data_IF_272566782469
#
_entry.id   IF_272566782469
#
_cell.length_a   1.000
_cell.length_b   1.000
_cell.length_c   1.000
_cell.angle_alpha   90.00
_cell.angle_beta   90.00
_cell.angle_gamma   90.00
#
_symmetry.space_group_name_H-M   'P 1'
#
loop_
_entity.id
_entity.type
_entity.pdbx_description
1 polymer ?
#
# COMPACT_ATOMS: atom_id res chain seq x y z
N UNK A 1 -50.55 35.69 32.46
CA UNK A 1 -51.86 35.66 32.73
C UNK A 1 -52.06 34.17 32.27
N UNK A 2 -52.39 33.65 33.32
CA UNK A 2 -53.25 31.74 33.40
C UNK A 2 -52.95 31.06 31.93
N UNK A 3 -52.31 29.96 32.87
CA UNK A 3 -53.02 28.98 33.12
C UNK A 3 -53.85 27.96 32.33
N UNK A 4 -54.54 26.40 32.35
CA UNK A 4 -54.27 25.48 33.20
C UNK A 4 -54.56 24.14 32.33
N UNK A 5 -53.99 23.44 32.48
CA UNK A 5 -54.67 21.62 32.64
C UNK A 5 -55.08 20.58 31.60
N UNK A 6 -54.79 20.01 31.93
CA UNK A 6 -54.92 18.36 32.34
C UNK A 6 -56.55 18.01 31.87
N UNK A 7 -56.39 16.73 30.72
CA UNK A 7 -56.64 15.22 31.44
C UNK A 7 -56.81 13.92 30.66
N UNK A 8 -56.08 13.07 31.39
CA UNK A 8 -56.07 11.59 30.81
C UNK A 8 -57.71 11.14 30.82
N UNK A 9 -57.40 9.92 29.81
CA UNK A 9 -58.32 8.53 30.03
C UNK A 9 -58.66 7.86 28.65
N UNK A 10 -58.33 7.05 28.03
CA UNK A 10 -57.98 5.77 29.18
C UNK A 10 -58.93 4.64 27.98
N UNK A 11 -58.26 3.10 27.89
CA UNK A 11 -59.20 2.15 27.66
C UNK A 11 -59.14 1.39 26.55
N UNK A 12 -58.44 0.40 26.17
CA UNK A 12 -58.53 -0.66 26.00
C UNK A 12 -59.08 -1.70 24.73
N UNK A 13 -58.09 -2.38 24.54
CA UNK A 13 -58.62 -3.63 23.59
C UNK A 13 -59.05 -3.56 21.79
N UNK A 14 -57.90 -4.20 21.31
CA UNK A 14 -58.64 -4.81 20.11
C UNK A 14 -57.57 -5.62 19.11
N UNK A 15 -56.54 -7.04 19.83
CA UNK A 15 -56.14 -7.59 18.90
C UNK A 15 -56.62 -8.69 17.70
N UNK A 16 -55.15 -7.77 16.34
CA UNK A 16 -56.07 -8.85 15.38
C UNK A 16 -54.25 -8.87 14.83
N UNK A 17 -53.88 -10.41 15.04
CA UNK A 17 -52.42 -10.54 14.25
C UNK A 17 -52.67 -10.93 13.12
N UNK A 18 -52.24 -10.30 11.84
CA UNK A 18 -51.62 -10.57 10.84
C UNK A 18 -50.49 -10.70 10.66
N UNK A 19 -49.65 -12.06 10.41
CA UNK A 19 -48.30 -12.56 10.19
C UNK A 19 -48.08 -12.13 8.72
N UNK A 20 -46.70 -10.95 8.58
CA UNK A 20 -46.17 -10.51 7.65
C UNK A 20 -44.58 -11.50 7.68
N UNK A 21 -45.10 -12.39 7.64
CA UNK A 21 -43.29 -12.98 7.04
C UNK A 21 -42.21 -12.33 6.33
N UNK A 22 -41.67 -11.54 7.18
CA UNK A 22 -40.64 -10.75 6.83
C UNK A 22 -39.39 -12.01 6.06
N UNK A 23 -39.24 -12.27 5.11
CA UNK A 23 -38.10 -13.14 4.55
C UNK A 23 -36.66 -12.19 4.96
N UNK A 24 -36.40 -11.96 5.78
CA UNK A 24 -34.67 -11.72 6.35
C UNK A 24 -33.68 -12.29 4.87
N UNK A 25 -33.37 -11.94 3.83
CA UNK A 25 -32.31 -12.81 3.13
C UNK A 25 -31.14 -12.08 3.89
N UNK A 26 -30.61 -12.98 5.42
CA UNK A 26 -29.49 -12.91 5.63
C UNK A 26 -28.45 -13.32 4.39
N UNK A 27 -28.13 -12.52 3.71
CA UNK A 27 -26.83 -12.91 3.12
C UNK A 27 -25.45 -12.98 3.99
N UNK A 28 -25.33 -13.77 4.23
CA UNK A 28 -24.25 -14.76 5.34
C UNK A 28 -23.13 -14.81 4.41
N UNK A 29 -22.26 -13.19 4.37
CA UNK A 29 -20.84 -13.23 3.99
C UNK A 29 -20.32 -14.14 4.77
N UNK A 30 -20.05 -15.29 4.65
CA UNK A 30 -19.41 -16.06 5.49
C UNK A 30 -17.71 -15.19 5.68
N UNK A 31 -17.06 -14.86 6.74
CA UNK A 31 -15.45 -14.80 6.62
C UNK A 31 -15.25 -15.52 6.21
N UNK A 32 -14.16 -15.72 4.76
CA UNK A 32 -12.96 -16.89 4.51
C UNK A 32 -11.85 -16.74 5.80
N UNK A 33 -12.17 -17.56 6.26
CA UNK A 33 -11.28 -18.21 7.74
C UNK A 33 -10.37 -18.76 6.91
N UNK A 34 -9.29 -18.14 6.70
CA UNK A 34 -8.26 -18.87 6.34
C UNK A 34 -8.15 -19.92 7.47
N UNK A 35 -8.01 -21.48 7.05
CA UNK A 35 -8.06 -22.52 8.19
C UNK A 35 -7.01 -22.94 7.88
N UNK A 36 -5.41 -22.29 8.84
CA UNK A 36 -4.51 -22.43 9.46
C UNK A 36 -4.30 -23.60 9.83
N UNK A 37 -3.67 -24.74 9.38
CA UNK A 37 -3.48 -26.15 10.18
C UNK A 37 -2.09 -25.70 11.02
N UNK A 38 -2.39 -25.37 12.33
CA UNK A 38 -1.26 -25.28 13.33
C UNK A 38 -0.01 -26.26 12.58
N UNK A 39 1.13 -25.58 12.23
CA UNK A 39 2.56 -26.10 12.87
C UNK A 39 3.78 -25.56 11.89
N UNK A 40 4.55 -24.84 12.25
CA UNK A 40 6.07 -24.34 11.84
C UNK A 40 5.92 -24.46 10.53
N UNK A 41 6.84 -22.69 10.07
CA UNK A 41 7.61 -22.42 9.30
C UNK A 41 7.22 -23.39 7.44
N UNK A 42 6.66 -22.01 6.88
CA UNK A 42 6.66 -22.63 5.44
C UNK A 42 5.54 -23.07 4.82
N UNK A 43 4.23 -23.16 5.25
CA UNK A 43 2.79 -23.87 4.00
C UNK A 43 2.75 -22.88 3.63
N UNK A 44 2.39 -23.12 2.19
CA UNK A 44 1.87 -22.75 1.01
C UNK A 44 0.39 -21.96 1.29
N UNK A 45 0.35 -21.27 1.40
CA UNK A 45 -1.56 -20.92 1.63
C UNK A 45 -2.61 -21.75 0.56
N UNK A 46 -3.06 -22.33 1.35
CA UNK A 46 -4.28 -22.91 -0.03
C UNK A 46 -5.24 -21.76 -0.12
N UNK A 47 -5.43 -21.08 -1.28
CA UNK A 47 -6.00 -19.61 -1.68
C UNK A 47 -6.94 -20.32 -3.18
N UNK A 48 -7.91 -19.83 -3.07
CA UNK A 48 -9.09 -19.45 -4.48
C UNK A 48 -8.75 -18.19 -5.29
N UNK A 49 -8.04 -18.03 -6.18
CA UNK A 49 -7.92 -16.95 -7.44
C UNK A 49 -9.16 -16.41 -7.16
N UNK A 50 -9.34 -14.70 -7.48
CA UNK A 50 -10.39 -14.33 -7.70
C UNK A 50 -11.35 -14.79 -9.52
N UNK A 51 -12.36 -14.39 -9.34
CA UNK A 51 -12.83 -14.02 -10.23
C UNK A 51 -12.36 -13.25 -11.31
N UNK A 52 -12.43 -14.47 -12.49
CA UNK A 52 -11.20 -13.16 -13.75
C UNK A 52 -9.92 -13.32 -13.62
N UNK A 53 -9.02 -13.66 -12.67
CA UNK A 53 -8.04 -14.38 -12.85
C UNK A 53 -7.97 -15.65 -13.58
N UNK A 54 -6.93 -15.99 -14.42
CA UNK A 54 -7.55 -17.28 -15.54
C UNK A 54 -6.75 -18.51 -14.36
N UNK A 55 -7.47 -19.62 -14.34
CA UNK A 55 -6.98 -20.83 -13.45
C UNK A 55 -5.46 -21.63 -13.83
N UNK A 56 -5.32 -21.56 -14.92
CA UNK A 56 -3.94 -21.84 -15.16
C UNK A 56 -2.44 -20.73 -14.39
N UNK A 57 -3.12 -19.92 -13.34
CA UNK A 57 -1.88 -19.31 -12.31
C UNK A 57 -1.93 -19.94 -11.36
N UNK A 58 -0.02 -20.40 -11.11
CA UNK A 58 0.21 -21.07 -9.97
C UNK A 58 0.34 -19.87 -9.01
N UNK A 59 0.51 -20.38 -7.61
CA UNK A 59 1.33 -19.42 -6.50
C UNK A 59 2.68 -19.42 -6.88
N UNK A 60 3.51 -18.98 -7.01
CA UNK A 60 4.53 -17.95 -7.17
C UNK A 60 5.69 -17.64 -5.97
N UNK A 61 4.90 -17.09 -5.30
CA UNK A 61 5.56 -16.26 -4.30
C UNK A 61 4.21 -15.49 -3.40
N UNK A 62 4.95 -15.28 -2.69
CA UNK A 62 4.36 -14.86 -1.46
C UNK A 62 4.91 -14.60 0.71
N UNK A 63 4.09 -14.20 0.90
CA UNK A 63 4.10 -13.83 2.43
C UNK A 63 3.60 -13.03 2.80
N UNK A 64 3.32 -14.39 3.96
CA UNK A 64 2.22 -14.25 5.03
C UNK A 64 2.46 -13.47 6.49
N UNK A 65 3.77 -13.28 6.26
CA UNK A 65 3.96 -12.10 7.47
C UNK A 65 4.34 -12.91 9.19
N UNK A 66 3.82 -14.13 9.11
CA UNK A 66 4.18 -15.05 10.28
C UNK A 66 5.38 -15.23 11.15
N UNK A 67 6.39 -14.47 10.70
CA UNK A 67 7.78 -14.16 11.14
C UNK A 67 7.29 -13.35 12.42
N UNK A 68 8.48 -13.31 13.07
CA UNK A 68 8.54 -12.20 14.36
C UNK A 68 9.47 -10.89 13.37
N UNK A 69 10.07 -11.06 12.44
CA UNK A 69 11.01 -10.07 11.58
C UNK A 69 10.90 -10.41 10.02
N UNK A 70 10.85 -9.11 9.44
CA UNK A 70 11.08 -9.01 8.34
C UNK A 70 12.34 -10.17 7.34
N UNK A 71 11.54 -11.25 6.41
CA UNK A 71 12.26 -11.90 5.77
C UNK A 71 13.42 -10.99 4.67
N UNK A 72 14.31 -10.96 4.78
CA UNK A 72 15.35 -10.06 4.47
C UNK A 72 16.22 -10.95 2.97
N UNK A 73 15.61 -11.86 2.93
CA UNK A 73 15.45 -12.85 1.36
C UNK A 73 14.78 -12.16 0.41
N UNK A 74 13.46 -11.89 0.93
CA UNK A 74 12.37 -11.23 -0.35
C UNK A 74 12.06 -9.65 0.02
N UNK A 75 12.66 -8.76 1.24
CA UNK A 75 11.84 -8.19 1.04
C UNK A 75 13.23 -6.93 1.86
N UNK A 76 13.36 -5.85 1.48
CA UNK A 76 14.34 -4.76 2.42
C UNK A 76 13.25 -3.65 2.64
N UNK A 77 14.07 -2.88 3.50
CA UNK A 77 13.89 -1.41 3.99
C UNK A 77 13.48 -0.42 2.62
N UNK A 78 13.05 0.36 2.44
CA UNK A 78 12.85 1.45 1.41
C UNK A 78 13.72 2.33 2.41
N UNK A 79 14.97 2.62 2.23
CA UNK A 79 14.96 4.48 3.56
C UNK A 79 15.30 5.14 2.62
N UNK A 80 14.50 6.30 2.57
CA UNK A 80 14.76 7.52 1.71
C UNK A 80 13.88 8.47 2.32
N UNK A 81 13.54 9.81 2.43
CA UNK A 81 13.01 10.60 1.81
C UNK A 81 12.22 10.38 0.39
N UNK A 82 10.74 10.29 0.62
CA UNK A 82 9.73 10.20 -0.67
C UNK A 82 9.54 11.33 -1.22
N UNK A 83 10.32 11.51 -2.29
CA UNK A 83 9.80 12.14 -3.44
C UNK A 83 9.77 13.79 -3.02
N UNK A 84 10.64 14.57 -2.63
CA UNK A 84 10.80 15.88 -1.54
C UNK A 84 10.29 17.10 -2.51
N UNK A 85 10.34 16.65 -4.26
CA UNK A 85 9.31 17.70 -5.04
C UNK A 85 8.31 17.52 -4.84
N UNK A 86 7.49 16.69 -4.37
CA UNK A 86 5.99 16.15 -3.64
C UNK A 86 6.00 17.01 -2.53
N UNK A 87 6.64 17.12 -1.54
CA UNK A 87 7.04 17.86 -0.02
C UNK A 87 6.20 16.87 1.15
N UNK A 88 6.82 15.66 0.73
CA UNK A 88 6.28 14.31 1.59
C UNK A 88 7.45 14.96 3.41
N UNK A 89 6.19 14.97 4.33
CA UNK A 89 7.02 15.49 5.54
C UNK A 89 7.38 13.89 6.41
N UNK A 90 7.84 13.49 5.89
CA UNK A 90 8.47 11.92 6.88
C UNK A 90 10.18 11.52 6.03
N UNK A 91 10.72 10.72 6.70
CA UNK A 91 11.63 9.53 6.43
C UNK A 91 11.31 8.31 6.92
N UNK A 92 11.49 7.29 5.87
CA UNK A 92 11.38 5.74 5.66
C UNK A 92 12.72 5.72 7.00
N UNK A 93 12.37 4.59 7.67
CA UNK A 93 13.23 4.18 8.31
C UNK A 93 12.98 2.13 8.63
N UNK A 94 14.39 1.81 9.37
CA UNK A 94 14.00 0.79 9.13
C UNK A 94 14.11 0.69 11.12
N UNK A 95 13.38 1.23 11.85
CA UNK A 95 13.21 1.27 13.27
C UNK A 95 12.10 0.57 13.76
N UNK A 96 12.08 -0.74 14.43
CA UNK A 96 10.79 -1.59 14.81
C UNK A 96 9.75 -0.44 14.98
N UNK A 97 9.50 0.61 15.43
CA UNK A 97 8.42 1.15 16.14
C UNK A 97 7.73 2.02 14.45
N UNK A 98 8.41 1.92 13.45
CA UNK A 98 8.06 2.22 12.08
C UNK A 98 7.74 0.65 10.95
N UNK A 99 8.41 -0.50 11.43
CA UNK A 99 8.01 -1.86 10.44
C UNK A 99 8.81 -2.26 11.67
N UNK A 100 7.31 -3.06 11.69
CA UNK A 100 7.10 -4.36 12.57
C UNK A 100 6.14 -5.43 12.24
N UNK A 101 6.80 -6.77 12.87
CA UNK A 101 5.64 -7.97 12.44
C UNK A 101 4.92 -8.34 13.89
N UNK A 102 3.96 -8.06 13.99
CA UNK A 102 2.70 -8.72 15.49
C UNK A 102 1.93 -9.61 14.97
N UNK A 103 1.80 -10.75 15.10
CA UNK A 103 0.45 -11.40 15.48
C UNK A 103 0.14 -11.66 13.73
N UNK A 104 1.27 -12.30 12.91
CA UNK A 104 0.69 -12.36 11.59
C UNK A 104 0.76 -11.32 10.45
N UNK A 105 0.92 -10.29 11.04
CA UNK A 105 0.33 -8.95 10.38
C UNK A 105 2.21 -8.24 10.39
N UNK A 106 1.95 -7.48 9.34
CA UNK A 106 3.26 -6.30 8.89
C UNK A 106 2.55 -5.14 8.96
N UNK A 107 2.92 -4.38 10.26
CA UNK A 107 2.76 -2.92 10.33
C UNK A 107 3.63 -1.79 10.05
N UNK A 108 3.06 -1.13 9.12
CA UNK A 108 4.23 0.19 8.40
C UNK A 108 2.81 0.99 9.05
N UNK A 109 3.76 1.84 10.08
CA UNK A 109 3.42 2.70 11.33
C UNK A 109 4.07 4.09 10.65
N UNK A 110 3.55 4.91 10.56
CA UNK A 110 4.06 6.61 10.59
C UNK A 110 3.94 7.19 12.41
N UNK A 111 5.19 7.68 12.81
CA UNK A 111 4.83 8.39 14.23
C UNK A 111 5.47 10.28 13.95
N UNK A 112 5.02 10.53 14.58
CA UNK A 112 5.48 12.49 14.91
C UNK A 112 6.97 12.30 15.73
N UNK A 113 7.80 12.13 15.05
CA UNK A 113 9.23 12.47 15.76
C UNK A 113 10.24 13.26 15.02
N UNK A 114 10.09 14.60 15.68
CA UNK A 114 9.89 16.08 15.10
C UNK A 114 11.60 16.41 15.11
N UNK A 115 12.61 15.48 15.85
CA UNK A 115 14.03 15.52 16.67
C UNK A 115 14.05 14.23 15.74
N UNK A 116 15.71 14.24 15.56
CA UNK A 116 17.00 13.33 15.47
C UNK A 116 18.13 13.77 15.89
N UNK A 117 19.40 12.75 16.39
CA UNK A 117 20.09 13.15 16.37
C UNK A 117 20.96 13.17 15.19
N UNK A 118 21.91 14.00 15.22
CA UNK A 118 22.92 14.16 14.35
C UNK A 118 24.09 14.58 14.75
N UNK A 119 25.13 13.84 14.36
CA UNK A 119 26.40 14.34 14.65
C UNK A 119 26.87 15.89 14.51
N UNK A 120 27.27 16.68 15.00
CA UNK A 120 28.10 17.75 14.59
C UNK A 120 29.13 17.95 14.64
N UNK A 121 29.96 17.93 13.75
CA UNK A 121 31.74 18.25 13.94
C UNK A 121 32.64 18.72 14.55
N UNK A 122 31.66 20.15 14.59
CA UNK A 122 32.32 21.38 15.76
C UNK A 122 32.23 21.21 17.30
N UNK A 123 31.30 20.70 17.47
CA UNK A 123 31.14 20.14 18.99
C UNK A 123 31.81 18.51 18.98
N UNK A 124 32.09 18.01 18.06
CA UNK A 124 32.33 16.02 18.14
C UNK A 124 31.03 15.35 19.55
N UNK A 125 29.89 15.65 19.35
CA UNK A 125 28.32 15.36 19.76
C UNK A 125 27.67 14.90 19.31
N UNK A 126 26.71 14.17 19.18
CA UNK A 126 25.84 14.21 18.95
C UNK A 126 24.33 15.18 19.47
N UNK A 127 23.66 16.22 18.37
CA UNK A 127 22.87 16.80 18.82
C UNK A 127 21.34 16.25 18.10
N UNK A 128 20.56 16.81 19.46
CA UNK A 128 19.20 16.94 18.56
C UNK A 128 19.04 17.92 17.57
N UNK A 129 18.76 17.49 16.53
CA UNK A 129 18.06 18.61 15.68
C UNK A 129 16.90 18.29 14.84
N UNK A 130 16.13 19.55 14.25
CA UNK A 130 14.51 19.54 13.97
C UNK A 130 15.13 18.59 12.57
N UNK A 131 14.14 17.33 11.99
CA UNK A 131 14.17 16.49 10.91
C UNK A 131 12.95 17.21 9.48
N UNK A 132 14.22 17.25 8.92
CA UNK A 132 14.37 18.54 7.52
C UNK A 132 14.82 17.91 6.36
N UNK A 133 13.75 17.90 5.24
CA UNK A 133 14.01 17.26 3.65
C UNK A 133 14.06 18.46 3.03
N UNK A 134 15.35 18.23 2.25
CA UNK A 134 15.60 19.01 0.69
C UNK A 134 15.68 18.62 -0.28
N UNK A 135 15.58 19.68 -1.34
CA UNK A 135 15.53 19.04 -2.92
C UNK A 135 15.92 20.58 -3.03
N UNK A 136 16.46 20.49 -4.56
CA UNK A 136 17.04 21.00 -5.31
C UNK A 136 15.46 21.40 -6.63
N UNK A 137 14.87 22.97 -6.67
CA UNK A 137 14.46 22.90 -7.01
C UNK A 137 14.57 23.12 -8.90
N UNK A 138 14.49 21.94 -9.20
CA UNK A 138 14.93 22.43 -10.86
C UNK A 138 14.35 23.51 -12.41
N UNK A 139 13.42 24.22 -11.16
CA UNK A 139 13.33 25.72 -12.39
C UNK A 139 14.22 26.60 -12.04
N UNK A 140 14.22 27.15 -10.58
CA UNK A 140 14.98 28.53 -10.16
C UNK A 140 16.23 27.51 -9.79
N UNK A 141 16.79 26.78 -9.46
CA UNK A 141 17.92 26.07 -9.02
C UNK A 141 17.99 26.40 -7.21
N UNK A 142 17.29 26.72 -6.80
CA UNK A 142 17.79 26.82 -5.54
C UNK A 142 17.16 25.85 -4.80
N UNK A 143 17.67 25.76 -3.71
CA UNK A 143 17.74 24.41 -2.58
C UNK A 143 16.88 24.86 -1.57
N UNK A 144 15.77 24.12 -1.31
CA UNK A 144 14.53 24.35 -0.21
C UNK A 144 14.71 23.39 0.62
N UNK A 145 14.96 23.77 1.89
CA UNK A 145 14.06 23.04 3.20
C UNK A 145 13.10 23.08 3.63
N UNK A 146 12.73 22.14 3.95
CA UNK A 146 11.62 22.40 4.95
C UNK A 146 11.09 21.11 5.77
N UNK A 147 10.60 21.30 6.74
CA UNK A 147 10.44 20.80 7.96
C UNK A 147 9.37 19.05 8.14
N UNK A 148 10.30 17.84 7.87
CA UNK A 148 10.05 16.66 7.95
C UNK A 148 9.26 15.74 9.12
N UNK A 149 8.87 16.25 10.13
CA UNK A 149 8.83 15.76 11.21
C UNK A 149 8.05 14.50 11.55
N UNK A 150 8.26 13.26 10.79
CA UNK A 150 7.43 12.44 10.64
C UNK A 150 8.22 11.31 10.40
N UNK A 151 8.73 9.56 10.87
CA UNK A 151 9.29 8.98 10.48
C UNK A 151 8.19 7.60 10.27
N UNK A 152 8.24 6.94 9.09
CA UNK A 152 7.42 6.03 8.58
C UNK A 152 8.07 4.96 8.31
N UNK A 153 7.47 3.90 7.61
CA UNK A 153 7.05 2.26 7.40
C UNK A 153 7.61 2.12 5.79
N UNK A 154 8.82 1.76 4.96
CA UNK A 154 8.63 1.24 3.86
C UNK A 154 8.93 -0.14 3.36
N UNK A 155 8.53 -1.16 2.98
CA UNK A 155 9.50 -1.80 2.16
C UNK A 155 9.19 -2.62 0.59
N UNK A 156 10.23 -3.09 0.18
CA UNK A 156 10.16 -3.37 -1.29
C UNK A 156 11.23 -5.09 -1.55
N UNK A 157 10.55 -5.51 -2.81
CA UNK A 157 11.46 -6.53 -3.19
C UNK A 157 12.35 -6.36 -4.04
N UNK A 158 13.33 -4.99 -3.42
CA UNK A 158 14.62 -4.74 -3.58
C UNK A 158 15.61 -4.26 -2.53
N UNK A 159 17.00 -4.67 -2.39
CA UNK A 159 17.55 -4.13 -1.42
C UNK A 159 17.69 -2.73 -1.61
N UNK A 160 18.61 -2.23 0.17
CA UNK A 160 18.89 -0.94 0.15
C UNK A 160 20.09 -0.36 -1.32
N UNK A 161 20.79 -1.34 -1.69
CA UNK A 161 22.07 -1.36 -2.39
C UNK A 161 21.60 -1.22 -3.93
N UNK A 162 20.37 -1.78 -4.27
CA UNK A 162 19.97 -1.57 -5.98
C UNK A 162 19.04 -3.02 -6.50
N UNK A 163 20.27 -3.65 -5.58
CA UNK A 163 19.80 -5.68 -5.81
C UNK A 163 18.45 -6.07 -5.80
N UNK A 164 18.07 -6.16 -7.02
CA UNK A 164 16.52 -7.00 -7.03
C UNK A 164 16.58 -8.48 -6.23
N UNK A 165 15.97 -8.13 -5.03
CA UNK A 165 15.40 -9.29 -4.59
C UNK A 165 14.73 -10.66 -5.13
N UNK A 166 13.34 -9.99 -5.73
CA UNK A 166 12.09 -10.81 -6.39
C UNK A 166 11.86 -9.67 -7.39
N UNK A 167 11.90 -10.11 -8.86
CA UNK A 167 10.75 -9.39 -9.68
C UNK A 167 9.84 -10.41 -10.39
N UNK A 168 9.06 -10.06 -11.01
CA UNK A 168 8.15 -10.41 -11.77
C UNK A 168 7.43 -10.37 -12.98
N UNK A 169 8.43 -11.71 -13.80
CA UNK A 169 8.52 -10.76 -15.27
C UNK A 169 7.26 -11.82 -16.20
N UNK A 170 6.95 -10.93 -17.24
CA UNK A 170 5.73 -11.52 -17.80
C UNK A 170 4.44 -11.35 -17.26
N UNK A 171 3.22 -12.17 -17.91
CA UNK A 171 1.95 -12.13 -16.88
C UNK A 171 2.05 -12.70 -15.25
N UNK A 172 1.43 -11.88 -14.61
CA UNK A 172 1.02 -11.87 -13.25
C UNK A 172 -0.46 -11.65 -12.99
N UNK A 173 -0.80 -11.95 -11.64
CA UNK A 173 -1.48 -11.70 -10.51
C UNK A 173 -1.09 -11.73 -9.44
N UNK A 174 -1.16 -9.87 -8.65
CA UNK A 174 -0.21 -9.68 -7.59
C UNK A 174 -1.50 -8.88 -6.31
N UNK A 175 -1.45 -9.60 -5.49
CA UNK A 175 -2.58 -9.24 -4.64
C UNK A 175 -2.06 -9.25 -3.05
N UNK A 176 -2.50 -8.28 -2.47
CA UNK A 176 -2.03 -8.21 -0.85
C UNK A 176 -3.56 -7.42 0.08
N UNK A 177 -3.93 -8.06 1.22
CA UNK A 177 -4.78 -7.68 2.42
C UNK A 177 -4.52 -6.82 3.10
N UNK A 178 -4.95 -5.61 3.08
CA UNK A 178 -4.51 -4.54 3.71
C UNK A 178 -5.83 -3.59 4.39
N UNK A 179 -5.24 -3.14 5.62
CA UNK A 179 -6.07 -2.39 6.62
C UNK A 179 -5.53 -0.88 6.19
N UNK A 180 -6.37 0.02 6.06
CA UNK A 180 -5.61 1.50 5.78
C UNK A 180 -5.27 2.11 7.19
N UNK A 181 -4.02 3.21 7.18
CA UNK A 181 -4.38 4.17 8.23
C UNK A 181 -5.39 5.19 8.22
N UNK A 182 -6.19 5.79 9.06
CA UNK A 182 -7.01 6.96 9.31
C UNK A 182 -6.47 8.88 9.59
N UNK A 183 -5.26 8.47 9.67
CA UNK A 183 -4.63 9.19 10.13
C UNK A 183 -4.58 10.52 8.57
N UNK A 184 -4.15 11.77 9.23
CA UNK A 184 -5.34 12.82 8.04
C UNK A 184 -4.37 13.05 6.69
N UNK A 185 -3.01 12.85 7.13
CA UNK A 185 -1.83 13.02 5.72
C UNK A 185 -1.35 11.72 5.21
N UNK A 186 -1.95 10.98 5.79
CA UNK A 186 -1.35 9.40 5.45
C UNK A 186 -2.11 9.43 4.03
N UNK A 187 -0.87 8.75 3.23
CA UNK A 187 -0.30 8.40 1.77
C UNK A 187 -0.26 6.67 1.58
N UNK A 188 -1.32 6.10 2.08
CA UNK A 188 -0.40 4.40 2.00
C UNK A 188 -0.92 3.71 0.39
N UNK A 189 0.40 3.27 0.12
CA UNK A 189 -0.03 2.53 -1.46
C UNK A 189 0.80 1.06 -0.92
N UNK A 190 0.35 0.43 -2.14
CA UNK A 190 0.79 -0.96 -2.38
C UNK A 190 1.04 -0.85 -4.37
N UNK A 191 1.74 -0.99 -4.66
CA UNK A 191 2.60 0.02 -6.00
C UNK A 191 3.72 -1.27 -6.66
N UNK A 192 4.12 -1.15 -7.98
CA UNK A 192 5.26 -1.84 -8.54
C UNK A 192 5.59 -0.90 -9.27
N UNK A 193 7.30 -1.21 -9.34
CA UNK A 193 8.36 -0.07 -10.41
C UNK A 193 8.69 -1.62 -11.38
N UNK A 194 8.69 -1.41 -12.54
CA UNK A 194 9.60 -2.11 -13.01
C UNK A 194 11.27 -1.84 -13.19
N UNK A 195 11.78 -3.23 -13.15
CA UNK A 195 13.54 -2.98 -13.26
C UNK A 195 14.19 -2.54 -14.21
N UNK A 196 13.48 -2.81 -15.31
CA UNK A 196 14.13 -2.32 -16.92
C UNK A 196 13.96 -0.95 -17.57
N UNK A 197 14.55 0.04 -17.78
CA UNK A 197 14.63 1.41 -18.30
C UNK A 197 14.76 2.92 -17.44
N UNK A 198 15.38 2.52 -16.50
CA UNK A 198 16.27 3.68 -15.91
C UNK A 198 15.35 3.69 -14.66
N UNK A 199 14.58 3.45 -14.19
CA UNK A 199 13.55 3.62 -13.00
C UNK A 199 11.75 4.52 -13.39
N UNK A 200 11.25 4.68 -12.24
CA UNK A 200 10.25 5.09 -12.44
C UNK A 200 10.45 6.33 -12.72
N UNK A 201 9.21 7.15 -13.35
CA UNK A 201 8.09 6.66 -14.44
C UNK A 201 8.34 5.34 -15.55
N UNK A 202 9.71 5.67 -16.05
CA UNK A 202 10.43 5.38 -17.00
C UNK A 202 10.59 3.52 -17.48
N UNK A 203 10.70 2.70 -16.37
CA UNK A 203 10.91 1.86 -16.58
C UNK A 203 9.00 1.20 -16.04
N UNK A 204 8.01 1.75 -16.34
CA UNK A 204 6.41 1.60 -15.89
C UNK A 204 6.59 1.79 -14.54
N UNK A 205 5.36 2.25 -13.86
CA UNK A 205 4.52 2.26 -12.99
C UNK A 205 3.04 1.48 -12.18
N UNK A 206 2.78 0.52 -11.47
CA UNK A 206 1.41 0.03 -11.61
C UNK A 206 1.14 0.81 -10.16
N UNK A 207 0.31 1.50 -9.63
CA UNK A 207 -0.55 1.25 -8.30
C UNK A 207 -1.55 0.81 -8.26
N UNK A 208 -1.23 -0.35 -7.56
CA UNK A 208 -2.13 -0.94 -7.44
C UNK A 208 -3.22 -0.56 -6.35
N UNK A 209 -3.16 0.52 -5.56
CA UNK A 209 -4.15 1.22 -5.24
C UNK A 209 -3.06 2.08 -4.40
N UNK A 210 -3.46 3.46 -4.33
CA UNK A 210 -2.98 4.92 -3.49
C UNK A 210 -4.49 5.34 -2.80
N UNK A 211 -4.17 5.51 -1.62
CA UNK A 211 -5.63 5.84 -0.13
C UNK A 211 -4.88 7.79 0.36
N UNK A 212 -6.44 8.23 0.82
CA UNK A 212 -5.92 9.29 1.62
C UNK A 212 -6.71 8.76 3.09
N UNK A 213 -5.86 9.10 4.43
CA UNK A 213 -6.31 8.68 5.10
C UNK A 213 -7.26 9.61 5.86
N UNK A 214 -7.40 10.96 4.97
CA UNK A 214 -8.86 11.76 5.63
C UNK A 214 -9.82 11.08 4.99
N UNK A 215 -10.17 10.55 4.22
CA UNK A 215 -11.16 10.06 2.87
C UNK A 215 -11.30 8.39 2.75
N UNK A 216 -11.95 7.48 4.01
CA UNK A 216 -11.65 6.55 4.11
C UNK A 216 -12.43 5.91 2.29
N UNK A 217 -12.98 6.74 1.79
CA UNK A 217 -13.87 6.52 0.02
C UNK A 217 -12.55 6.44 -0.91
N UNK A 218 -11.71 7.41 -0.57
CA UNK A 218 -10.63 7.70 -1.65
C UNK A 218 -9.69 6.06 -1.66
N UNK A 219 -9.83 5.47 -2.81
CA UNK A 219 -8.77 4.76 -3.33
C UNK A 219 -8.80 4.67 -5.18
N UNK A 220 -7.08 5.03 -5.51
CA UNK A 220 -7.31 4.93 -6.36
C UNK A 220 -6.08 3.96 -7.02
N UNK A 221 -6.27 3.58 -8.61
CA UNK A 221 -5.75 2.98 -9.15
C UNK A 221 -4.82 3.55 -10.00
N UNK A 222 -3.52 3.22 -10.18
CA UNK A 222 -2.63 4.22 -11.58
C UNK A 222 -1.87 3.69 -12.04
N UNK A 223 -1.34 3.87 -13.51
CA UNK A 223 -0.14 3.81 -14.34
C UNK A 223 0.34 4.94 -14.89
N UNK A 224 1.35 4.78 -14.57
CA UNK A 224 2.72 5.77 -14.77
C UNK A 224 3.53 5.34 -15.70
N UNK A 225 3.88 6.52 -16.63
CA UNK A 225 4.69 5.89 -17.68
C UNK A 225 5.72 6.97 -18.55
N UNK A 226 6.70 6.44 -18.71
CA UNK A 226 7.69 7.59 -19.45
C UNK A 226 7.06 8.94 -19.86
N UNK A 227 7.72 10.24 -19.66
CA UNK A 227 7.16 11.19 -20.38
C UNK A 227 6.96 11.75 -21.33
N UNK A 228 5.67 12.07 -22.49
CA UNK A 228 5.88 12.35 -23.52
C UNK A 228 6.18 14.21 -23.56
N UNK A 229 6.70 13.99 -24.49
CA UNK A 229 7.15 15.67 -25.04
C UNK A 229 5.34 16.12 -25.67
N UNK A 230 5.35 17.53 -25.58
CA UNK A 230 4.14 17.92 -25.67
C UNK A 230 4.46 19.10 -26.46
N UNK A 231 4.09 19.78 -27.37
CA UNK A 231 4.20 21.34 -27.88
C UNK A 231 3.38 21.92 -27.20
N UNK A 232 4.25 23.22 -27.07
CA UNK A 232 2.84 24.06 -26.31
C UNK A 232 3.11 25.57 -27.77
N UNK A 233 1.83 24.59 -27.73
CA UNK A 233 1.53 26.09 -29.41
C UNK A 233 1.40 27.23 -28.65
N UNK A 234 1.54 27.49 -28.01
CA UNK A 234 1.45 28.82 -27.04
C UNK A 234 2.50 30.09 -26.81
N UNK A 235 3.49 28.89 -26.42
CA UNK A 235 4.82 29.20 -26.43
C UNK A 235 6.07 28.69 -27.44
N UNK A 236 5.52 28.27 -28.68
CA UNK A 236 6.20 27.29 -29.75
C UNK A 236 7.18 26.44 -29.09
N UNK A 237 7.06 26.08 -27.92
CA UNK A 237 8.21 25.34 -27.09
C UNK A 237 7.50 23.34 -26.96
N UNK A 238 8.65 23.11 -27.09
CA UNK A 238 8.61 21.50 -26.71
C UNK A 238 8.64 21.44 -25.56
N UNK A 239 7.68 21.04 -24.75
CA UNK A 239 7.68 20.80 -23.40
C UNK A 239 7.68 19.16 -22.34
N UNK A 240 8.89 18.84 -21.62
CA UNK A 240 8.54 17.36 -21.26
C UNK A 240 7.29 17.39 -20.44
N UNK A 241 6.56 16.59 -20.48
CA UNK A 241 5.52 16.04 -19.48
C UNK A 241 6.35 15.07 -18.36
N UNK A 242 6.27 15.39 -17.04
CA UNK A 242 6.58 14.62 -16.37
C UNK A 242 6.85 13.14 -15.86
N UNK A 243 5.25 12.67 -16.44
CA UNK A 243 4.75 11.48 -16.87
C UNK A 243 3.36 11.23 -17.22
N UNK A 244 3.11 10.34 -18.30
CA UNK A 244 1.92 10.24 -18.45
C UNK A 244 1.00 9.76 -17.63
N UNK A 245 -0.31 9.28 -17.10
CA UNK A 245 -1.04 9.29 -15.87
C UNK A 245 -1.89 8.47 -16.62
N UNK A 246 -2.48 6.93 -15.74
CA UNK A 246 -3.76 6.92 -16.40
C UNK A 246 -4.52 5.91 -15.24
N UNK A 247 -5.03 7.28 -14.02
CA UNK A 247 -5.46 6.90 -13.03
C UNK A 247 -7.16 6.42 -13.06
N UNK A 248 -7.97 5.64 -11.85
CA UNK A 248 -9.08 4.90 -11.92
C UNK A 248 -9.25 5.25 -10.59
N UNK A 249 -10.24 6.15 -10.02
CA UNK A 249 -11.14 6.00 -8.67
C UNK A 249 -11.34 4.61 -8.84
N UNK A 250 -11.31 3.78 -7.49
CA UNK A 250 -12.08 2.18 -7.02
C UNK A 250 -13.26 2.29 -6.69
N UNK A 251 -14.01 1.90 -6.83
CA UNK A 251 -15.01 1.77 -5.85
C UNK A 251 -14.68 1.16 -4.48
N UNK A 252 -14.97 1.68 -3.05
CA UNK A 252 -15.42 1.06 -1.91
C UNK A 252 -16.35 1.85 -1.03
N UNK A 253 -16.89 1.33 -0.22
CA UNK A 253 -17.92 1.61 0.87
C UNK A 253 -17.75 2.29 2.12
N UNK A 254 -15.90 2.68 2.21
CA UNK A 254 -15.40 3.82 3.28
C UNK A 254 -14.87 3.23 4.48
N UNK A 255 -15.21 1.77 4.40
CA UNK A 255 -14.45 0.58 5.44
C UNK A 255 -13.30 0.42 5.71
N UNK A 256 -12.31 1.23 4.60
CA UNK A 256 -10.75 0.31 4.26
C UNK A 256 -10.16 1.09 5.76
N UNK A 257 -10.49 1.62 6.47
CA UNK A 257 -9.62 1.97 7.66
C UNK A 257 -9.97 0.89 8.68
N UNK A 258 -11.12 0.54 8.91
CA UNK A 258 -11.72 -0.63 9.93
C UNK A 258 -11.82 -1.84 9.35
N UNK A 259 -11.60 -2.79 8.34
CA UNK A 259 -11.58 -3.45 7.87
C UNK A 259 -10.70 -4.06 7.20
N UNK A 260 -10.37 -5.19 6.82
CA UNK A 260 -8.78 -5.29 5.79
C UNK A 260 -9.67 -5.68 4.68
N UNK A 261 -9.21 -5.29 3.19
CA UNK A 261 -9.61 -5.28 2.02
C UNK A 261 -8.68 -6.03 0.82
N UNK A 262 -8.86 -6.89 0.14
CA UNK A 262 -7.86 -6.90 -0.69
C UNK A 262 -7.61 -6.24 -2.35
N UNK A 263 -6.61 -6.47 -2.24
CA UNK A 263 -5.97 -5.20 -3.22
C UNK A 263 -5.47 -5.87 -4.35
N UNK A 264 -5.49 -5.84 -5.81
CA UNK A 264 -5.44 -6.71 -6.57
C UNK A 264 -5.26 -6.43 -8.20
N UNK A 265 -4.03 -6.79 -8.65
CA UNK A 265 -3.28 -6.35 -10.18
C UNK A 265 -3.27 -7.70 -11.12
N UNK A 266 -4.29 -7.80 -12.27
CA UNK A 266 -3.60 -8.71 -13.09
C UNK A 266 -2.89 -8.06 -14.56
N UNK A 267 -2.04 -8.21 -14.14
CA UNK A 267 -0.84 -7.84 -15.81
C UNK A 267 -1.12 -8.64 -16.36
N UNK A 268 -1.67 -9.05 -17.61
CA UNK A 268 -2.27 -10.03 -18.71
C UNK A 268 -1.57 -9.57 -20.29
N UNK A 269 -0.98 -10.29 -20.65
CA UNK A 269 -1.08 -9.70 -22.40
C UNK A 269 -0.75 -8.13 -22.68
N UNK A 270 -2.33 -7.94 -22.74
CA UNK A 270 -2.38 -6.35 -23.49
C UNK A 270 -2.57 -5.50 -22.99
N UNK A 271 -3.11 -6.10 -21.08
CA UNK A 271 -4.31 -5.16 -20.46
C UNK A 271 -3.35 -5.19 -18.91
N UNK A 272 -4.08 -4.38 -18.24
CA UNK A 272 -3.47 -4.51 -16.57
C UNK A 272 -5.08 -4.34 -16.37
N UNK A 273 -5.59 -5.11 -15.41
CA UNK A 273 -6.78 -5.25 -14.89
C UNK A 273 -6.77 -5.02 -12.99
N UNK A 274 -7.59 -4.15 -12.42
CA UNK A 274 -7.54 -4.10 -11.43
C UNK A 274 -8.74 -4.62 -10.30
N UNK A 275 -7.83 -5.12 -9.43
CA UNK A 275 -9.51 -6.07 -7.93
C UNK A 275 -9.22 -5.37 -6.92
N UNK A 276 -10.54 -5.09 -6.43
CA UNK A 276 -10.88 -4.85 -5.35
C UNK A 276 -12.15 -5.69 -4.69
N UNK A 277 -11.01 -6.43 -3.48
CA UNK A 277 -12.21 -7.30 -2.86
C UNK A 277 -12.41 -8.61 -3.70
N UNK A 278 -11.60 -9.02 -4.23
CA UNK A 278 -11.80 -9.77 -5.66
C UNK A 278 -12.38 -9.89 -6.63
N UNK A 279 -13.02 -8.64 -6.68
CA UNK A 279 -13.81 -8.32 -7.98
C UNK A 279 -13.09 -7.23 -8.91
N UNK A 280 -12.89 -7.53 -9.83
CA UNK A 280 -12.29 -6.88 -10.96
C UNK A 280 -13.34 -5.61 -11.40
N UNK A 281 -12.81 -4.43 -10.75
CA UNK A 281 -12.89 -3.00 -10.74
C UNK A 281 -12.67 -2.11 -11.95
N UNK A 282 -11.64 -2.45 -12.49
CA UNK A 282 -10.95 -1.61 -13.97
C UNK A 282 -9.71 -1.69 -14.53
N UNK A 283 -9.63 -1.59 -15.86
CA UNK A 283 -9.74 -2.33 -16.80
C UNK A 283 -8.22 -1.36 -17.79
N UNK A 284 -7.36 -1.67 -17.94
CA UNK A 284 -6.48 -0.43 -19.14
C UNK A 284 -6.01 -1.13 -19.98
N UNK A 285 -5.99 -1.19 -21.36
CA UNK A 285 -5.77 -1.99 -22.26
C UNK A 285 -4.17 -0.85 -22.68
N UNK A 286 -3.00 -1.81 -22.88
CA UNK A 286 -1.57 -1.38 -23.59
C UNK A 286 -1.58 -0.05 -24.75
N UNK A 287 -2.83 -0.64 -25.83
CA UNK A 287 -3.48 0.44 -27.04
C UNK A 287 -3.64 1.73 -26.23
N UNK A 288 -4.32 1.99 -24.91
CA UNK A 288 -4.49 2.98 -24.19
C UNK A 288 -3.75 4.07 -23.78
N UNK A 289 -2.27 3.40 -23.63
CA UNK A 289 -1.42 3.86 -22.92
C UNK A 289 -0.25 4.30 -23.70
N UNK A 290 0.02 5.57 -23.80
CA UNK A 290 1.37 6.48 -24.10
C UNK A 290 2.64 5.70 -23.62
N UNK A 291 3.32 5.58 -24.53
CA UNK A 291 4.60 4.78 -24.05
C UNK A 291 4.46 3.52 -23.35
N UNK A 292 4.31 2.85 -23.95
CA UNK A 292 3.90 1.96 -22.93
C UNK A 292 4.86 0.51 -23.13
N UNK A 293 5.87 0.97 -23.76
CA UNK A 293 7.16 0.36 -23.90
C UNK A 293 7.83 -0.69 -22.61
N UNK A 294 7.57 0.45 -21.44
CA UNK A 294 7.93 -0.65 -20.01
C UNK A 294 6.62 -1.89 -19.98
N UNK A 295 5.50 -2.11 -20.35
CA UNK A 295 4.89 -2.78 -19.67
C UNK A 295 5.04 -4.13 -20.75
N UNK A 296 4.74 -4.24 -22.14
CA UNK A 296 5.05 -4.70 -23.15
C UNK A 296 6.51 -5.25 -23.40
N UNK A 297 7.45 -4.81 -22.75
CA UNK A 297 8.88 -5.46 -22.94
C UNK A 297 8.90 -6.84 -21.70
N UNK A 298 9.10 -8.09 -22.79
CA UNK A 298 8.83 -9.31 -21.63
C UNK A 298 9.94 -9.66 -20.96
N UNK A 299 11.23 -8.76 -20.66
CA UNK A 299 12.57 -8.68 -20.13
C UNK A 299 11.97 -8.04 -18.50
N UNK A 300 11.42 -6.85 -18.50
CA UNK A 300 10.95 -6.39 -17.51
C UNK A 300 10.06 -6.39 -16.58
N UNK A 301 11.00 -7.04 -15.64
CA UNK A 301 9.93 -7.81 -14.18
C UNK A 301 9.41 -6.35 -13.53
N UNK A 302 8.68 -6.60 -12.54
CA UNK A 302 8.17 -5.66 -11.74
C UNK A 302 8.30 -6.39 -10.18
N UNK A 303 8.90 -5.30 -9.08
CA UNK A 303 9.09 -5.27 -8.16
C UNK A 303 8.00 -4.80 -7.53
N UNK A 304 7.72 -5.52 -6.65
CA UNK A 304 6.92 -5.14 -5.47
C UNK A 304 7.12 -3.90 -4.38
N UNK A 305 6.46 -3.25 -3.54
CA UNK A 305 6.70 -1.89 -3.09
C UNK A 305 5.65 -1.55 -2.09
N UNK A 306 5.34 -1.75 -0.40
CA UNK A 306 5.14 -1.22 0.34
C UNK A 306 4.97 0.31 0.38
N UNK A 307 4.43 1.25 1.13
CA UNK A 307 4.97 2.51 1.38
C UNK A 307 4.02 3.03 2.34
N UNK A 308 4.08 3.68 3.38
CA UNK A 308 3.09 4.56 4.38
C UNK A 308 3.77 5.34 4.33
N UNK A 309 3.60 6.47 3.54
CA UNK A 309 3.97 7.76 2.99
C UNK A 309 3.15 9.06 3.92
N UNK A 310 3.48 10.14 4.61
CA UNK A 310 2.69 11.35 5.34
C UNK A 310 3.13 12.88 4.98
N UNK A 311 2.07 13.07 3.90
CA UNK A 311 2.35 14.69 3.26
C UNK A 311 2.37 14.77 2.17
N UNK A 312 2.46 15.79 1.46
CA UNK A 312 2.84 15.54 -0.04
C UNK A 312 1.80 15.74 -0.84
N UNK A 313 1.83 16.40 -2.18
CA UNK A 313 0.81 17.33 -3.06
C UNK A 313 0.22 16.32 -3.19
N UNK A 314 -0.27 14.79 -3.22
CA UNK A 314 -1.32 13.98 -2.93
C UNK A 314 -2.32 13.93 -2.14
N UNK A 315 -2.24 14.38 -0.95
CA UNK A 315 -2.87 14.93 0.48
C UNK A 315 -2.88 16.13 0.37
N UNK A 316 -2.80 16.77 -0.39
CA UNK A 316 -2.73 18.74 -0.50
C UNK A 316 -3.66 19.55 0.18
N UNK A 317 -5.06 18.80 0.25
CA UNK A 317 -6.55 18.98 0.54
C UNK A 317 -6.69 19.02 2.06
N UNK A 318 -5.41 18.92 2.80
CA UNK A 318 -5.48 19.13 4.25
C UNK A 318 -5.16 19.88 5.06
N UNK A 319 -4.23 20.22 4.53
CA UNK A 319 -3.72 22.24 4.65
C UNK A 319 -4.10 23.53 4.62
N UNK A 320 -5.20 22.76 3.49
CA UNK A 320 -6.58 23.87 2.83
C UNK A 320 -5.69 24.63 1.22
N UNK A 321 -4.67 23.62 0.90
CA UNK A 321 -3.85 24.26 -0.23
C UNK A 321 -3.23 24.90 -0.03
N UNK A 322 -2.86 25.83 1.10
CA UNK A 322 -1.77 26.49 1.47
C UNK A 322 -0.59 25.67 1.55
N UNK A 323 0.36 25.62 1.05
CA UNK A 323 1.26 24.82 1.08
C UNK A 323 2.64 25.50 1.55
N UNK A 324 1.98 25.95 2.68
CA UNK A 324 2.84 26.80 3.41
C UNK A 324 3.35 26.09 4.97
N UNK A 325 4.34 24.91 4.76
CA UNK A 325 4.70 24.07 5.77
C UNK A 325 5.44 24.80 6.84
N UNK A 326 4.57 25.70 7.29
CA UNK A 326 4.42 26.41 8.82
C UNK A 326 5.08 25.28 9.50
N UNK A 327 5.42 25.69 10.92
CA UNK A 327 5.49 25.00 11.92
C UNK A 327 4.66 23.98 12.89
N UNK A 328 3.09 24.67 12.64
CA UNK A 328 1.99 24.04 13.00
C UNK A 328 1.24 23.06 12.21
N UNK A 329 1.69 22.20 12.49
CA UNK A 329 1.02 20.91 11.66
C UNK A 329 -0.17 20.38 12.73
N UNK A 330 -1.51 20.75 12.20
CA UNK A 330 -2.61 20.62 13.07
C UNK A 330 -2.82 19.25 13.39
N UNK A 331 -2.57 18.20 12.61
CA UNK A 331 -3.05 16.59 12.60
C UNK A 331 -1.52 15.71 13.07
N UNK A 332 -0.31 16.20 13.87
CA UNK A 332 0.81 15.80 13.85
C UNK A 332 -0.23 14.48 15.75
N UNK A 333 -0.81 15.06 16.00
CA UNK A 333 -1.53 14.35 17.34
C UNK A 333 -2.27 13.14 16.69
N UNK A 334 -2.51 12.71 15.57
CA UNK A 334 -2.72 11.66 14.90
C UNK A 334 -1.82 10.37 14.76
N UNK A 335 -0.10 11.10 15.08
CA UNK A 335 1.09 10.29 14.61
C UNK A 335 1.88 9.94 16.28
N UNK A 336 0.97 10.28 17.34
CA UNK A 336 1.58 10.04 18.63
C UNK A 336 2.26 8.94 19.04
N UNK A 337 1.19 7.55 19.02
CA UNK A 337 0.89 6.85 19.25
C UNK A 337 1.17 5.65 18.46
N UNK A 338 1.10 5.91 16.69
CA UNK A 338 0.34 4.90 15.58
C UNK A 338 -0.70 4.30 15.71
N UNK A 339 -2.08 4.62 16.50
CA UNK A 339 -2.97 3.67 17.07
C UNK A 339 -3.60 3.78 15.58
N UNK A 340 -3.72 5.35 15.02
CA UNK A 340 -4.27 5.61 13.97
C UNK A 340 -3.46 5.82 12.43
N UNK A 341 -2.04 5.55 12.52
CA UNK A 341 -1.51 5.75 11.47
C UNK A 341 -0.41 4.48 10.97
N UNK A 342 -1.16 3.37 11.63
CA UNK A 342 -0.79 2.20 10.97
C UNK A 342 -1.73 1.39 9.69
N UNK A 343 -0.73 1.25 8.72
CA UNK A 343 -0.73 0.47 7.80
C UNK A 343 -0.98 -0.79 8.10
N UNK A 344 -1.81 -1.75 8.14
CA UNK A 344 -1.76 -3.72 8.37
C UNK A 344 -1.70 -4.16 6.85
N UNK A 345 -1.25 -4.41 7.05
CA UNK A 345 -0.73 -5.91 5.69
C UNK A 345 -0.76 -7.73 6.54
N UNK A 346 -1.80 -8.24 5.89
CA UNK A 346 -1.93 -9.17 6.61
C UNK A 346 -0.81 -10.18 5.69
N UNK A 347 -0.81 -10.30 3.90
CA UNK A 347 -0.46 -10.84 3.06
C UNK A 347 -0.08 -10.54 2.49
N UNK A 348 0.85 -10.83 1.38
CA UNK A 348 1.78 -10.71 0.12
C UNK A 348 1.53 -11.46 -1.40
N UNK A 349 0.73 -12.03 -2.32
CA UNK A 349 0.62 -12.93 -2.70
C UNK A 349 1.28 -13.22 -4.16
N UNK A 350 1.21 -13.47 -5.26
CA UNK A 350 1.90 -13.49 -6.54
C UNK A 350 1.64 -14.83 -7.09
N UNK A 351 0.77 -14.85 -8.33
CA UNK A 351 0.81 -15.65 -8.76
C UNK A 351 0.84 -15.70 -10.75
N UNK A 352 1.57 -16.85 -11.17
CA UNK A 352 2.29 -16.50 -12.24
C UNK A 352 1.73 -17.81 -13.59
N UNK A 353 1.01 -17.72 -14.72
CA UNK A 353 0.82 -18.51 -15.79
C UNK A 353 1.59 -20.04 -15.63
N UNK A 354 1.46 -21.36 -15.62
CA UNK A 354 1.85 -22.55 -15.59
C UNK A 354 3.28 -22.36 -15.05
N UNK A 355 3.47 -21.83 -13.86
CA UNK A 355 4.45 -22.05 -13.29
C UNK A 355 4.88 -23.08 -12.25
N UNK A 356 5.90 -23.41 -12.00
CA UNK A 356 6.06 -24.53 -10.70
C UNK A 356 5.41 -23.55 -9.74
N UNK A 357 4.13 -24.67 -8.82
CA UNK A 357 4.02 -23.86 -7.39
C UNK A 357 5.25 -23.80 -6.65
N UNK A 358 4.96 -23.43 -5.64
CA UNK A 358 5.75 -22.90 -4.86
C UNK A 358 5.42 -24.18 -3.54
N UNK A 359 6.77 -25.33 -3.84
CA UNK A 359 6.21 -26.44 -2.65
C UNK A 359 7.19 -26.50 -1.77
N UNK A 360 6.55 -26.32 -0.45
CA UNK A 360 7.16 -26.89 0.64
C UNK A 360 8.03 -28.03 0.86
N UNK A 361 9.56 -27.82 0.46
CA UNK A 361 10.21 -29.39 0.38
C UNK A 361 10.20 -29.87 2.18
N UNK A 362 9.27 -30.62 2.59
CA UNK A 362 9.48 -31.48 4.06
C UNK A 362 10.86 -31.85 4.31
N UNK A 363 11.35 -31.15 5.42
CA UNK A 363 12.84 -31.60 5.91
C UNK A 363 12.79 -32.90 5.95
N UNK A 364 13.74 -33.65 4.91
CA UNK A 364 14.24 -34.95 4.83
C UNK A 364 14.35 -35.48 6.30
N UNK A 365 14.03 -35.96 7.06
CA UNK A 365 14.26 -36.39 8.14
C UNK A 365 15.60 -38.02 8.01
N UNK A 366 16.42 -37.52 8.00
CA UNK A 366 17.90 -38.51 7.72
C UNK A 366 17.95 -38.94 9.26
N UNK A 367 17.23 -40.78 9.26
CA UNK A 367 17.09 -41.21 10.48
C UNK A 367 18.79 -42.01 10.61
N UNK A 368 19.22 -41.29 10.99
CA UNK A 368 20.75 -42.03 11.38
C UNK A 368 20.44 -43.25 12.44
N UNK A 369 20.34 -44.17 11.75
CA UNK A 369 20.35 -45.97 12.26
C UNK A 369 21.83 -45.87 12.43
N UNK A 370 21.90 -45.42 14.13
CA UNK A 370 23.61 -46.00 15.37
C UNK A 370 23.42 -46.99 15.42
N UNK A 371 24.21 -47.97 14.40
CA UNK A 371 23.84 -49.30 15.08
C UNK A 371 25.13 -49.45 16.16
N UNK A 372 24.50 -49.91 17.58
CA UNK A 372 25.33 -50.46 17.90
C UNK A 372 26.01 -51.76 17.84
N UNK A 373 27.27 -52.24 17.54
CA UNK A 373 27.51 -53.67 17.68
C UNK A 373 27.98 -53.92 19.27
N UNK A 374 27.81 -55.09 20.07
CA UNK A 374 27.77 -55.08 21.10
C UNK A 374 29.16 -56.70 20.87
#
# INVERSE_FOLDING_TARGET
MQKVRNKQKGMIAGARVLGASLILSTSLLAPFATVYAETGEGRVPNVTLPTGVPTNYDLTWFDEFDGNKLDRTKWDYSLSSFDPKARTQMHFTDDPANVSLKDGILHLTALYTPKQLKWNPNTKKNEWVDRENTYKDPKTGQTITYKAPFTSGAIQTRDRHGKVLTEFVGDFYAESRIKLPFSESSWASFWMTGTKGGGSPKSGEIDVFESKGYDPKFIQANIHTAPTQEKDEKKKKTQEKYSDQYQQKLPNNGDTQTAFHTYGVLKQGDKVTFFYDGQAVYTLKYSQIKNKEAFVNPENGFILRLTHIVGGSFVKDFDGGTRNYTDAIPYKDSYKDGSRSDMQIDYVRVWQPNAKPVTTEEPTTTTTTTTTTV
#
